data_IF_030262798760
#
_entry.id   IF_030262798760
#
_cell.length_a   1.000
_cell.length_b   1.000
_cell.length_c   1.000
_cell.angle_alpha   90.00
_cell.angle_beta   90.00
_cell.angle_gamma   90.00
#
_symmetry.space_group_name_H-M   'P 1'
#
loop_
_entity.id
_entity.type
_entity.pdbx_description
1 polymer ?
#
# COMPACT_ATOMS: atom_id res chain seq x y z
N UNK A 1 -15.82 32.19 -11.67
CA UNK A 1 -16.34 30.50 -10.93
C UNK A 1 -14.95 30.19 -10.77
N UNK A 2 -14.79 29.49 -9.12
CA UNK A 2 -13.97 28.77 -8.96
C UNK A 2 -14.03 27.56 -9.21
N UNK A 3 -13.07 26.95 -9.93
CA UNK A 3 -13.00 25.50 -10.55
C UNK A 3 -12.66 24.71 -9.31
N UNK A 4 -13.70 24.56 -7.95
CA UNK A 4 -12.94 24.03 -7.20
C UNK A 4 -12.73 22.24 -7.86
N UNK A 5 -11.23 21.98 -8.15
CA UNK A 5 -11.24 20.89 -8.50
C UNK A 5 -11.17 19.65 -7.63
N UNK A 6 -12.07 19.06 -7.81
CA UNK A 6 -13.06 17.90 -7.23
C UNK A 6 -11.83 16.87 -6.27
N UNK A 7 -11.88 17.11 -4.76
CA UNK A 7 -10.63 16.03 -4.21
C UNK A 7 -10.73 14.86 -4.55
N UNK A 8 -9.58 14.20 -4.87
CA UNK A 8 -9.58 12.99 -5.03
C UNK A 8 -9.43 11.99 -4.16
N UNK A 9 -11.05 11.40 -4.28
CA UNK A 9 -10.54 10.08 -2.81
C UNK A 9 -9.29 9.68 -2.39
N UNK A 10 -9.26 9.74 -0.80
CA UNK A 10 -7.92 8.89 -0.59
C UNK A 10 -7.97 7.53 -0.18
N UNK A 11 -6.68 6.99 -0.76
CA UNK A 11 -6.81 5.10 -0.75
C UNK A 11 -5.75 5.28 0.43
N UNK A 12 -5.43 4.51 1.54
CA UNK A 12 -4.56 3.69 2.27
C UNK A 12 -4.20 2.53 1.66
N UNK A 13 -2.86 2.11 1.85
CA UNK A 13 -2.13 1.05 0.68
C UNK A 13 -1.68 0.06 1.90
N UNK A 14 -2.16 -0.85 2.39
CA UNK A 14 -1.75 -1.42 3.38
C UNK A 14 -0.78 -2.73 3.02
N UNK A 15 0.83 -2.90 3.37
CA UNK A 15 2.06 -3.55 3.21
C UNK A 15 2.26 -4.19 4.11
N UNK A 16 1.69 -5.22 4.70
CA UNK A 16 2.72 -6.08 6.37
C UNK A 16 4.03 -6.36 5.02
N UNK A 17 4.57 -6.49 5.95
CA UNK A 17 6.59 -7.02 5.68
C UNK A 17 7.37 -7.62 6.60
N UNK A 18 7.97 -8.49 6.16
CA UNK A 18 8.39 -9.68 7.13
C UNK A 18 9.77 -10.15 5.92
N UNK A 19 11.40 -10.08 6.33
CA UNK A 19 11.96 -10.23 5.16
C UNK A 19 11.96 -10.61 4.11
N UNK A 20 11.45 -9.52 2.84
CA UNK A 20 11.08 -9.39 1.85
C UNK A 20 12.36 -8.74 0.94
N UNK A 21 13.57 -8.50 1.24
CA UNK A 21 14.76 -7.74 0.66
C UNK A 21 14.77 -8.15 -0.21
N UNK A 22 14.45 -9.69 -1.15
CA UNK A 22 14.42 -9.65 -2.50
C UNK A 22 13.03 -8.85 -3.41
N UNK A 23 12.32 -8.86 -2.50
CA UNK A 23 10.64 -8.41 -3.76
C UNK A 23 10.19 -6.71 -3.05
N UNK A 24 10.99 -6.66 -2.20
CA UNK A 24 9.61 -5.57 -1.85
C UNK A 24 10.74 -3.73 -2.56
N UNK A 25 11.81 -3.52 -2.94
CA UNK A 25 11.69 -3.11 -3.61
C UNK A 25 10.44 -2.68 -5.08
N UNK A 26 10.50 -3.64 -5.72
CA UNK A 26 10.13 -3.66 -6.25
C UNK A 26 8.53 -3.58 -6.77
N UNK A 27 8.21 -3.87 -5.35
CA UNK A 27 6.89 -3.74 -4.94
C UNK A 27 6.75 -2.57 -4.38
N UNK A 28 7.49 -1.67 -3.86
CA UNK A 28 7.19 -0.18 -3.31
C UNK A 28 7.29 0.02 -5.07
N UNK A 29 8.10 0.31 -5.62
CA UNK A 29 8.34 1.03 -6.96
C UNK A 29 6.94 0.70 -7.67
N UNK A 30 6.01 -0.21 -7.80
CA UNK A 30 4.93 -0.50 -8.41
C UNK A 30 3.88 0.55 -7.84
N UNK A 31 4.29 0.68 -6.99
CA UNK A 31 2.92 1.22 -5.97
C UNK A 31 2.90 3.35 -6.36
N UNK A 32 4.38 3.37 -6.33
CA UNK A 32 5.01 4.79 -6.89
C UNK A 32 4.73 4.89 -7.97
N UNK A 33 4.99 4.03 -9.05
CA UNK A 33 4.23 4.20 -10.66
C UNK A 33 2.77 4.42 -10.96
N UNK A 34 1.68 3.93 -9.81
CA UNK A 34 0.68 4.04 -9.95
C UNK A 34 -0.20 5.61 -10.53
N UNK A 35 -0.96 5.48 -11.66
CA UNK A 35 -1.34 6.82 -12.56
C UNK A 35 -2.12 7.29 -11.55
N UNK A 36 -2.98 6.76 -10.54
CA UNK A 36 -4.03 7.36 -9.50
C UNK A 36 -2.57 7.47 -8.11
N UNK A 37 -2.55 9.00 -7.78
CA UNK A 37 -1.99 9.52 -7.01
C UNK A 37 -2.28 9.98 -5.70
N UNK A 38 -3.65 9.75 -5.46
CA UNK A 38 -4.30 10.38 -3.99
C UNK A 38 -4.04 9.06 -3.11
N UNK A 39 -3.14 8.69 -2.89
CA UNK A 39 -3.14 7.21 -1.60
C UNK A 39 -1.83 7.71 -0.90
N UNK A 40 -1.49 6.68 0.38
CA UNK A 40 -0.50 6.92 1.26
C UNK A 40 -0.35 5.58 1.45
N UNK A 41 1.23 5.16 1.53
CA UNK A 41 1.71 3.59 1.94
C UNK A 41 1.71 3.23 3.15
N UNK A 42 0.84 2.55 4.25
CA UNK A 42 1.40 2.29 5.23
C UNK A 42 1.86 0.84 5.40
N UNK A 43 3.27 0.95 5.65
CA UNK A 43 3.68 -0.65 5.67
C UNK A 43 4.10 -0.79 7.06
N UNK A 44 3.80 -2.68 7.51
CA UNK A 44 4.10 -2.52 9.06
C UNK A 44 5.15 -3.71 9.26
N UNK A 45 5.97 -3.50 9.35
CA UNK A 45 7.65 -4.41 9.15
C UNK A 45 7.38 -5.57 10.31
N UNK A 46 7.63 -6.33 10.12
CA UNK A 46 6.79 -7.58 11.43
C UNK A 46 8.35 -8.34 11.75
N UNK A 47 9.10 -7.27 12.65
CA UNK A 47 10.56 -7.53 12.63
C UNK A 47 11.43 -8.03 12.01
N UNK A 48 11.67 -7.53 10.71
CA UNK A 48 12.53 -8.29 10.15
C UNK A 48 14.36 -8.34 9.97
N UNK A 49 15.00 -8.88 9.68
CA UNK A 49 16.42 -8.48 9.54
C UNK A 49 16.75 -7.39 8.58
N UNK A 50 17.63 -7.48 9.20
CA UNK A 50 18.86 -5.98 8.82
C UNK A 50 18.48 -5.49 7.25
N UNK A 51 19.22 -6.31 6.40
CA UNK A 51 18.75 -6.04 5.07
C UNK A 51 17.93 -5.39 4.74
N UNK A 52 16.38 -6.27 5.29
CA UNK A 52 15.37 -5.46 4.70
C UNK A 52 14.86 -4.52 5.19
N UNK A 53 15.33 -4.21 6.75
CA UNK A 53 15.35 -2.89 7.23
C UNK A 53 16.03 -1.54 6.92
N UNK A 54 17.58 -1.85 6.20
CA UNK A 54 17.80 -1.00 5.68
C UNK A 54 17.68 0.09 4.55
N UNK A 55 16.73 -1.57 3.73
CA UNK A 55 15.68 -0.78 2.57
C UNK A 55 14.93 -0.24 2.49
N UNK A 56 14.06 -0.38 3.84
CA UNK A 56 12.64 0.37 3.76
C UNK A 56 12.94 2.12 4.56
N UNK A 57 13.95 2.28 4.92
CA UNK A 57 14.57 3.07 6.19
C UNK A 57 15.02 3.90 4.78
N UNK A 58 15.48 3.62 3.49
CA UNK A 58 15.46 4.72 2.35
C UNK A 58 14.00 4.85 1.55
N UNK A 59 13.21 4.28 2.03
CA UNK A 59 11.99 4.89 1.40
C UNK A 59 10.98 5.40 2.59
N UNK A 60 11.48 5.13 3.90
CA UNK A 60 10.40 6.35 4.67
C UNK A 60 10.56 7.95 4.60
N UNK A 61 11.86 7.94 4.34
CA UNK A 61 12.18 9.47 3.62
C UNK A 61 11.04 10.11 2.55
N UNK A 62 10.12 9.38 2.05
CA UNK A 62 9.31 9.77 1.15
C UNK A 62 7.45 10.20 2.15
N UNK A 63 6.88 11.31 1.84
CA UNK A 63 5.91 11.99 2.41
C UNK A 63 4.46 10.72 2.52
N UNK A 64 5.08 10.12 1.32
CA UNK A 64 3.49 9.41 1.02
C UNK A 64 3.46 7.75 2.15
N UNK A 65 5.35 7.54 2.69
CA UNK A 65 5.70 6.11 2.87
C UNK A 65 5.25 6.61 4.45
N UNK A 66 4.57 5.52 5.20
CA UNK A 66 4.69 5.33 6.69
C UNK A 66 4.89 4.29 7.03
N UNK A 67 6.09 4.17 7.91
CA UNK A 67 6.66 2.80 7.94
C UNK A 67 6.68 2.67 10.02
N UNK A 68 5.79 1.34 10.40
CA UNK A 68 5.61 0.72 11.51
C UNK A 68 6.82 -0.31 11.80
N UNK A 69 7.61 0.05 12.62
CA UNK A 69 8.06 -1.26 12.86
C UNK A 69 8.20 -2.25 14.50
N UNK A 70 7.76 -3.10 13.86
CA UNK A 70 7.20 -4.09 15.31
C UNK A 70 8.47 -4.75 16.02
N UNK A 71 8.48 -5.06 17.40
CA UNK A 71 9.58 -5.06 18.05
C UNK A 71 9.62 -6.67 18.42
N UNK A 72 9.04 -7.60 17.87
CA UNK A 72 8.66 -8.77 17.47
C UNK A 72 7.72 -9.51 16.32
N UNK A 73 8.25 -10.75 15.98
CA UNK A 73 7.01 -11.43 14.89
C UNK A 73 6.30 -11.66 15.24
N UNK A 74 5.13 -11.26 15.24
CA UNK A 74 3.62 -11.29 15.10
C UNK A 74 2.48 -11.62 14.41
N UNK A 75 3.05 -12.28 13.00
CA UNK A 75 2.56 -12.16 11.39
C UNK A 75 1.92 -11.60 10.84
N UNK A 76 1.64 -11.80 9.63
CA UNK A 76 1.27 -10.76 8.49
C UNK A 76 -0.24 -10.20 9.09
N UNK A 77 -1.01 -11.09 9.26
CA UNK A 77 -3.18 -10.66 10.32
C UNK A 77 -2.47 -9.97 10.64
N UNK A 78 -1.59 -9.71 12.12
CA UNK A 78 -1.44 -8.63 13.16
C UNK A 78 -1.33 -7.37 12.20
N UNK A 79 -0.10 -7.59 11.37
CA UNK A 79 0.50 -6.78 10.96
C UNK A 79 -0.45 -5.72 10.19
N UNK A 80 -1.37 -6.12 9.08
CA UNK A 80 -2.27 -5.37 8.43
C UNK A 80 -3.39 -5.29 9.29
N UNK A 81 -3.70 -5.59 10.34
CA UNK A 81 -4.84 -5.29 11.53
C UNK A 81 -4.22 -4.22 12.29
N UNK A 82 -3.24 -3.88 12.47
CA UNK A 82 -1.84 -2.74 12.62
C UNK A 82 -2.48 -1.46 12.13
N UNK A 83 -1.96 -1.89 11.05
CA UNK A 83 -2.02 -0.68 9.77
C UNK A 83 -3.32 -0.54 9.53
N UNK A 84 -4.54 -1.20 9.50
CA UNK A 84 -5.64 -0.75 9.21
C UNK A 84 -6.33 0.17 10.66
N UNK A 85 -5.38 0.15 11.94
CA UNK A 85 -6.09 0.93 13.02
C UNK A 85 -4.86 2.26 12.67
N UNK A 86 -3.99 2.22 11.80
CA UNK A 86 -3.32 3.48 11.67
C UNK A 86 -3.64 3.96 10.21
N UNK A 87 -4.59 3.88 9.74
CA UNK A 87 -5.47 4.43 8.90
C UNK A 87 -6.42 5.23 8.64
N UNK A 88 -6.82 6.50 7.75
CA UNK A 88 -7.94 7.06 8.10
C UNK A 88 -8.55 7.47 7.00
N UNK A 89 -8.14 7.00 5.90
CA UNK A 89 -8.76 7.14 4.43
C UNK A 89 -9.91 5.87 4.39
N UNK A 90 -11.03 6.64 3.71
CA UNK A 90 -12.08 6.02 3.24
C UNK A 90 -12.27 5.18 2.22
N UNK A 91 -11.47 4.39 1.48
CA UNK A 91 -10.93 3.18 0.49
C UNK A 91 -9.37 2.67 1.27
N UNK A 92 -9.42 1.29 1.30
CA UNK A 92 -8.27 0.48 1.77
C UNK A 92 -7.73 -0.27 0.50
N UNK A 93 -6.47 -0.25 0.46
CA UNK A 93 -5.74 -1.38 -0.60
C UNK A 93 -4.80 -2.61 -0.11
N UNK A 94 -4.68 -3.40 -0.63
CA UNK A 94 -4.55 -4.21 0.40
C UNK A 94 -2.93 -5.02 -1.26
N UNK A 95 -1.66 -4.78 -1.05
CA UNK A 95 -1.03 -5.47 -1.41
C UNK A 95 0.70 -6.68 0.00
N UNK A 96 0.51 -7.39 -1.07
CA UNK A 96 1.68 -8.19 -0.31
C UNK A 96 2.76 -7.48 -0.62
N UNK A 97 4.31 -8.23 0.41
CA UNK A 97 5.30 -7.61 -0.29
C UNK A 97 6.06 -7.97 -1.11
N UNK A 98 5.69 -9.36 -2.09
CA UNK A 98 6.41 -10.06 -3.12
C UNK A 98 5.23 -9.54 -4.17
N UNK A 99 4.50 -8.85 -3.88
CA UNK A 99 3.49 -8.59 -5.39
C UNK A 99 4.00 -7.02 -6.18
N UNK A 100 3.48 -7.09 -7.13
CA UNK A 100 3.39 -6.13 -8.24
C UNK A 100 2.21 -5.87 -8.77
N UNK A 101 2.23 -4.57 -8.73
CA UNK A 101 0.72 -3.84 -9.39
C UNK A 101 0.95 -3.02 -10.40
N UNK A 102 0.08 -3.61 -11.77
CA UNK A 102 0.13 -2.87 -12.98
C UNK A 102 -0.16 -0.91 -12.64
N UNK A 103 0.39 -0.66 -13.30
CA UNK A 103 0.33 1.12 -13.22
C UNK A 103 -0.92 2.19 -13.07
N UNK A 104 -2.16 1.27 -13.48
CA UNK A 104 -3.23 1.66 -13.47
C UNK A 104 -4.39 0.98 -12.55
N UNK A 105 -3.81 -0.15 -11.84
CA UNK A 105 -4.56 -0.97 -10.92
C UNK A 105 -5.80 0.02 -9.85
N UNK A 106 -4.82 1.31 -9.02
CA UNK A 106 -5.96 1.51 -8.10
C UNK A 106 -6.49 2.44 -8.98
N UNK A 107 -6.59 3.08 -10.00
CA UNK A 107 -7.06 4.01 -11.22
C UNK A 107 -8.63 2.75 -11.68
N UNK A 108 -8.43 1.89 -12.14
CA UNK A 108 -9.48 1.26 -12.55
C UNK A 108 -10.27 0.55 -11.64
N UNK A 109 -9.71 0.09 -10.35
CA UNK A 109 -10.80 -0.25 -8.82
C UNK A 109 -11.72 1.04 -8.26
N UNK A 110 -10.83 1.94 -8.15
CA UNK A 110 -11.63 3.02 -7.50
C UNK A 110 -12.97 3.52 -8.26
N UNK A 111 -13.07 3.66 -9.60
CA UNK A 111 -13.23 4.14 -10.63
C UNK A 111 -14.60 2.91 -11.07
N UNK A 112 -14.41 1.87 -10.91
CA UNK A 112 -15.16 0.81 -11.06
C UNK A 112 -16.10 0.28 -9.62
N UNK A 113 -15.39 0.48 -8.47
CA UNK A 113 -16.22 0.65 -7.16
C UNK A 113 -17.09 2.30 -7.26
N UNK A 114 -16.94 3.10 -7.30
CA UNK A 114 -17.44 4.10 -7.49
C UNK A 114 -18.76 4.07 -8.67
N UNK A 115 -18.57 3.40 -9.73
CA UNK A 115 -19.82 3.53 -10.91
C UNK A 115 -20.61 2.67 -10.72
N UNK A 116 -19.83 1.30 -9.45
CA UNK A 116 -21.41 0.26 -9.48
C UNK A 116 -21.48 0.42 -8.25
N UNK A 117 -21.12 1.70 -7.24
CA UNK A 117 -21.42 1.78 -5.88
C UNK A 117 -21.22 0.42 -4.79
N UNK A 118 -19.97 -0.31 -5.21
CA UNK A 118 -19.58 -1.30 -4.34
C UNK A 118 -18.53 -1.09 -3.51
N UNK A 119 -18.31 -1.57 -2.30
CA UNK A 119 -18.00 -1.81 -0.93
C UNK A 119 -17.07 -2.23 -1.18
N UNK A 120 -16.52 -3.22 -2.00
CA UNK A 120 -15.60 -4.20 -1.84
C UNK A 120 -15.11 -4.58 -3.32
N UNK A 121 -14.08 -4.91 -3.67
CA UNK A 121 -13.40 -5.09 -5.48
C UNK A 121 -12.30 -6.35 -4.83
N UNK A 122 -11.79 -6.49 -6.18
CA UNK A 122 -10.57 -7.59 -6.05
C UNK A 122 -10.21 -7.79 -7.79
N UNK A 123 -9.33 -7.94 -8.17
CA UNK A 123 -8.92 -8.06 -9.51
C UNK A 123 -8.32 -9.48 -9.71
N UNK A 124 -8.31 -9.96 -10.77
CA UNK A 124 -7.33 -11.20 -11.64
C UNK A 124 -5.77 -10.61 -11.12
N UNK A 125 -5.11 -11.91 -11.54
CA UNK A 125 -3.92 -11.33 -10.81
C UNK A 125 -3.25 -12.73 -12.29
N UNK A 126 -1.71 -11.83 -12.41
CA UNK A 126 -0.84 -13.09 -12.99
C UNK A 126 0.58 -13.64 -12.27
N UNK A 127 1.05 -14.90 -12.82
CA UNK A 127 2.06 -14.84 -11.79
C UNK A 127 3.35 -15.07 -12.85
N UNK A 128 4.53 -14.95 -12.09
CA UNK A 128 5.77 -14.80 -13.32
C UNK A 128 6.59 -15.06 -12.17
#
# INVERSE_FOLDING_TARGET
MENKKKEKTKIDIILPNYNSSQFIIRTIKSILNQTYKSWKLIIVDDFSNKETKDILKKFSKKNKIKIYWSNKNRGAGYSRNYAIKKSNSPYLAFIDSDDVWKKDKLKKQINFMKKNNCSFSYTNYETF
#
